data_IF_035973410134
#
_entry.id   IF_035973410134
#
_cell.length_a   1.000
_cell.length_b   1.000
_cell.length_c   1.000
_cell.angle_alpha   90.00
_cell.angle_beta   90.00
_cell.angle_gamma   90.00
#
_symmetry.space_group_name_H-M   'P 1'
#
loop_
_entity.id
_entity.type
_entity.pdbx_description
1 polymer ?
#
# COMPACT_ATOMS: atom_id res chain seq x y z
N UNK A 1 -6.98 18.28 -30.28
CA UNK A 1 -6.53 16.93 -29.31
C UNK A 1 -7.66 16.52 -28.74
N UNK A 2 -8.63 15.68 -28.82
CA UNK A 2 -9.85 14.92 -28.73
C UNK A 2 -9.99 15.42 -26.71
N UNK A 3 -10.42 15.76 -26.96
CA UNK A 3 -10.78 16.27 -24.85
C UNK A 3 -11.44 14.92 -24.48
N UNK A 4 -12.24 14.87 -25.13
CA UNK A 4 -12.98 13.03 -24.43
C UNK A 4 -12.01 12.41 -24.06
N UNK A 5 -11.01 12.06 -24.78
CA UNK A 5 -10.11 10.47 -24.41
C UNK A 5 -9.25 11.48 -22.19
N UNK A 6 -8.84 12.90 -22.66
CA UNK A 6 -7.83 13.39 -21.68
C UNK A 6 -9.32 13.21 -20.62
N UNK A 7 -10.41 13.63 -20.76
CA UNK A 7 -11.78 13.49 -19.77
C UNK A 7 -11.99 12.07 -19.46
N UNK A 8 -11.66 10.85 -20.30
CA UNK A 8 -12.04 9.52 -19.86
C UNK A 8 -10.87 9.50 -18.72
N UNK A 9 -9.38 9.29 -19.28
CA UNK A 9 -8.64 9.41 -18.22
C UNK A 9 -8.67 10.00 -16.68
N UNK A 10 -9.19 11.26 -16.86
CA UNK A 10 -9.12 11.97 -15.60
C UNK A 10 -10.29 11.50 -14.77
N UNK A 11 -11.74 10.62 -15.72
CA UNK A 11 -12.56 9.83 -14.72
C UNK A 11 -11.94 8.84 -14.42
N UNK A 12 -11.32 7.68 -15.10
CA UNK A 12 -10.83 6.63 -14.30
C UNK A 12 -9.45 6.85 -13.00
N UNK A 13 -8.95 7.99 -13.03
CA UNK A 13 -7.83 8.72 -12.07
C UNK A 13 -8.89 8.82 -11.12
N UNK A 14 -10.17 9.74 -11.61
CA UNK A 14 -10.72 10.18 -10.48
C UNK A 14 -11.59 9.41 -9.51
N UNK A 15 -11.94 8.12 -10.75
CA UNK A 15 -12.86 6.75 -10.08
C UNK A 15 -11.68 6.33 -9.09
N UNK A 16 -10.14 6.07 -9.21
CA UNK A 16 -9.15 5.48 -8.54
C UNK A 16 -9.14 6.12 -6.93
N UNK A 17 -9.85 7.77 -7.13
CA UNK A 17 -9.92 8.39 -5.96
C UNK A 17 -11.11 7.66 -4.96
N UNK A 18 -12.21 7.56 -5.75
CA UNK A 18 -13.08 7.06 -4.43
C UNK A 18 -13.23 5.58 -4.10
N UNK A 19 -12.28 5.18 -4.92
CA UNK A 19 -12.24 3.60 -4.46
C UNK A 19 -11.42 3.53 -3.02
N UNK A 20 -10.47 4.66 -3.04
CA UNK A 20 -9.91 4.72 -1.44
C UNK A 20 -11.19 5.38 -0.24
N UNK A 21 -11.41 6.23 -0.40
CA UNK A 21 -12.15 6.03 0.69
C UNK A 21 -13.08 4.70 0.94
N UNK A 22 -13.63 4.33 0.14
CA UNK A 22 -14.38 2.65 0.07
C UNK A 22 -13.21 1.38 0.77
N UNK A 23 -12.07 1.58 1.01
CA UNK A 23 -11.19 0.97 1.55
C UNK A 23 -10.41 1.17 3.17
N UNK A 24 -10.27 2.77 3.23
CA UNK A 24 -10.43 3.31 4.92
C UNK A 24 -11.90 3.02 5.57
N UNK A 25 -13.06 3.31 4.73
CA UNK A 25 -14.17 2.61 4.97
C UNK A 25 -14.44 1.51 5.57
N UNK A 26 -13.64 0.31 4.23
CA UNK A 26 -13.84 -1.10 5.09
C UNK A 26 -13.07 -1.31 6.19
N UNK A 27 -11.91 -0.81 6.23
CA UNK A 27 -10.99 -1.09 7.44
C UNK A 27 -11.99 -0.48 8.60
N UNK A 28 -12.34 0.59 8.87
CA UNK A 28 -13.15 0.99 9.81
C UNK A 28 -14.07 0.56 10.00
N UNK A 29 -15.16 0.02 8.91
CA UNK A 29 -16.56 -1.05 9.19
C UNK A 29 -15.82 -2.33 9.84
N UNK A 30 -14.73 -3.12 9.33
CA UNK A 30 -14.02 -4.25 10.23
C UNK A 30 -13.92 -4.32 11.45
N UNK A 31 -13.77 -2.81 11.97
CA UNK A 31 -13.28 -2.50 13.50
C UNK A 31 -14.53 -2.32 14.22
N UNK A 32 -15.40 -1.62 13.26
CA UNK A 32 -16.98 -1.15 14.50
C UNK A 32 -18.00 -1.86 14.31
N UNK A 33 -17.98 -2.67 13.07
CA UNK A 33 -19.45 -3.77 13.12
C UNK A 33 -19.06 -4.97 12.42
N UNK A 34 -18.17 -5.30 12.19
CA UNK A 34 -17.44 -6.85 12.12
C UNK A 34 -17.25 -7.58 10.49
N UNK A 35 -17.60 -9.08 10.73
CA UNK A 35 -17.77 -9.48 9.52
C UNK A 35 -18.95 -9.11 8.61
N UNK A 36 -18.56 -8.38 7.23
CA UNK A 36 -19.52 -8.16 6.21
C UNK A 36 -20.02 -9.00 4.80
N UNK A 37 -20.66 -8.36 3.86
CA UNK A 37 -20.91 -9.29 2.76
C UNK A 37 -20.01 -8.82 1.37
N UNK A 38 -20.02 -9.66 0.59
CA UNK A 38 -19.45 -9.13 -0.34
C UNK A 38 -19.90 -7.88 -1.02
N UNK A 39 -21.32 -7.63 -0.88
CA UNK A 39 -21.68 -6.53 -1.19
C UNK A 39 -21.58 -5.28 -0.37
N UNK A 40 -21.23 -5.33 0.69
CA UNK A 40 -20.91 -4.10 2.25
C UNK A 40 -20.69 -2.77 1.29
N UNK A 41 -21.57 -1.82 1.84
CA UNK A 41 -21.27 -0.53 1.51
C UNK A 41 -19.91 -0.02 1.07
N UNK A 42 -18.81 -0.32 1.62
CA UNK A 42 -17.67 0.04 1.61
C UNK A 42 -16.99 -0.77 0.10
N UNK A 43 -16.95 -1.94 0.10
CA UNK A 43 -16.77 -2.54 -0.95
C UNK A 43 -17.75 -2.56 -2.17
N UNK A 44 -18.89 -1.92 -2.18
CA UNK A 44 -19.74 -1.55 -3.29
C UNK A 44 -18.89 -0.46 -4.09
N UNK A 45 -18.42 0.97 -3.20
CA UNK A 45 -17.44 1.71 -3.56
C UNK A 45 -16.27 0.92 -4.44
N UNK A 46 -15.57 0.61 -3.41
CA UNK A 46 -14.05 0.04 -4.17
C UNK A 46 -14.29 -0.49 -5.15
N UNK A 47 -14.89 -1.48 -5.40
CA UNK A 47 -15.59 -2.37 -6.91
C UNK A 47 -15.85 -1.48 -7.90
N UNK A 48 -16.82 -0.44 -7.46
CA UNK A 48 -17.63 0.61 -8.52
C UNK A 48 -16.40 1.54 -8.91
N UNK A 49 -15.24 1.77 -8.22
CA UNK A 49 -13.72 2.41 -8.46
C UNK A 49 -12.44 1.33 -9.79
N UNK A 50 -13.20 0.06 -8.95
CA UNK A 50 -12.71 -0.67 -9.89
C UNK A 50 -13.35 -1.07 -11.40
N UNK A 51 -14.57 -1.01 -11.43
CA UNK A 51 -15.45 -1.35 -12.37
C UNK A 51 -14.90 -0.20 -13.54
N UNK A 52 -15.19 1.11 -12.81
CA UNK A 52 -14.88 2.17 -13.87
C UNK A 52 -14.08 2.51 -14.00
N UNK A 53 -12.32 2.23 -13.45
CA UNK A 53 -11.36 1.60 -14.26
C UNK A 53 -11.10 0.38 -14.91
N UNK A 54 -11.52 -0.70 -15.16
CA UNK A 54 -12.29 -1.49 -16.32
C UNK A 54 -12.82 -0.96 -17.56
N UNK A 55 -14.16 -0.52 -17.19
CA UNK A 55 -14.55 0.15 -18.51
C UNK A 55 -13.57 1.37 -19.25
N UNK A 56 -13.11 2.17 -18.30
CA UNK A 56 -12.05 3.14 -19.36
C UNK A 56 -10.59 2.87 -19.96
N UNK A 57 -10.38 1.57 -19.18
CA UNK A 57 -9.13 1.04 -19.87
C UNK A 57 -9.94 -0.16 -20.86
N UNK A 58 -10.89 -0.85 -21.33
CA UNK A 58 -11.39 -1.86 -22.05
C UNK A 58 -11.70 -0.58 -23.30
N UNK A 59 -12.36 0.69 -23.03
CA UNK A 59 -12.99 1.01 -24.32
C UNK A 59 -11.63 2.17 -24.93
N UNK A 60 -11.02 2.71 -23.98
CA UNK A 60 -9.88 2.89 -24.37
C UNK A 60 -8.66 2.29 -25.20
N UNK A 61 -8.61 1.28 -24.71
CA UNK A 61 -8.33 -0.33 -25.99
C UNK A 61 -9.00 -0.62 -27.09
N UNK A 62 -10.21 -0.55 -27.14
CA UNK A 62 -10.98 -0.85 -28.05
C UNK A 62 -11.23 0.17 -29.27
N UNK A 63 -11.09 1.54 -28.64
CA UNK A 63 -11.32 2.93 -29.35
C UNK A 63 -10.06 3.72 -29.49
N UNK A 64 -9.70 3.83 -28.57
CA UNK A 64 -8.33 4.73 -28.31
C UNK A 64 -6.58 4.28 -28.78
N UNK A 65 -6.88 3.17 -28.88
CA UNK A 65 -5.46 2.21 -29.67
C UNK A 65 -5.79 2.63 -30.90
N UNK A 66 -6.67 3.04 -31.93
CA UNK A 66 -7.14 3.14 -33.16
C UNK A 66 -6.77 4.65 -33.45
N UNK A 67 -6.56 5.59 -32.53
CA UNK A 67 -6.64 7.07 -32.37
C UNK A 67 -5.43 7.66 -31.55
N UNK A 68 -4.90 6.97 -30.82
CA UNK A 68 -4.27 8.21 -29.83
C UNK A 68 -2.96 7.44 -29.17
N UNK A 69 -2.69 6.27 -29.32
CA UNK A 69 -1.03 6.45 -29.21
C UNK A 69 -0.35 5.96 -28.22
N UNK A 70 -1.23 5.15 -27.29
CA UNK A 70 -0.82 5.23 -25.47
C UNK A 70 -1.14 3.45 -25.59
N UNK A 71 -0.56 2.71 -26.21
CA UNK A 71 -1.24 1.18 -26.01
C UNK A 71 -0.90 0.37 -24.75
N UNK A 72 0.70 0.68 -24.33
CA UNK A 72 1.85 -0.60 -23.32
C UNK A 72 1.20 -0.03 -22.28
N UNK A 73 0.61 1.79 -21.95
CA UNK A 73 0.07 2.00 -20.35
C UNK A 73 -1.09 1.71 -20.21
N UNK A 74 -2.41 1.71 -21.16
CA UNK A 74 -3.43 1.41 -21.39
C UNK A 74 -3.44 -0.32 -21.03
N UNK A 75 -2.56 -0.67 -21.45
CA UNK A 75 -2.40 -2.69 -21.52
C UNK A 75 -2.27 -2.63 -20.01
N UNK A 76 -1.03 -1.84 -19.78
CA UNK A 76 -1.23 -2.30 -18.00
C UNK A 76 -1.71 -1.98 -17.11
N UNK A 77 -2.49 -0.71 -17.38
CA UNK A 77 -3.71 -0.48 -16.45
C UNK A 77 -4.86 -1.79 -16.44
N UNK A 78 -4.93 -2.46 -17.56
CA UNK A 78 -6.20 -3.59 -18.07
C UNK A 78 -5.48 -4.81 -17.67
N UNK A 79 -4.60 -5.07 -17.41
CA UNK A 79 -3.12 -6.09 -16.72
C UNK A 79 -3.95 -5.78 -14.72
N UNK A 80 -3.48 -4.96 -14.54
CA UNK A 80 -3.91 -4.21 -13.12
C UNK A 80 -5.48 -4.52 -12.73
N UNK A 81 -6.48 -4.44 -13.62
CA UNK A 81 -7.84 -4.26 -13.18
C UNK A 81 -8.08 -5.87 -13.41
N UNK A 82 -7.55 -6.36 -13.95
CA UNK A 82 -7.73 -8.01 -14.19
C UNK A 82 -6.95 -8.68 -12.84
N UNK A 83 -6.60 -8.18 -12.19
CA UNK A 83 -5.45 -8.60 -11.42
C UNK A 83 -6.11 -8.24 -9.93
N UNK A 84 -6.57 -7.11 -10.10
CA UNK A 84 -7.48 -6.24 -8.87
C UNK A 84 -8.99 -7.24 -8.71
N UNK A 85 -9.65 -7.71 -9.58
CA UNK A 85 -10.80 -8.28 -10.29
C UNK A 85 -10.43 -9.99 -9.33
N UNK A 86 -9.22 -10.73 -9.40
CA UNK A 86 -8.61 -12.02 -8.84
C UNK A 86 -8.43 -11.54 -7.69
N UNK A 87 -7.86 -10.96 -6.91
CA UNK A 87 -7.72 -10.19 -5.78
C UNK A 87 -8.87 -10.55 -5.18
N UNK A 88 -10.24 -9.55 -5.71
CA UNK A 88 -11.38 -9.75 -5.06
C UNK A 88 -12.21 -10.77 -5.19
N UNK A 89 -12.11 -11.94 -6.22
CA UNK A 89 -12.59 -13.09 -6.39
C UNK A 89 -11.82 -13.99 -5.21
N UNK A 90 -10.39 -13.78 -5.50
CA UNK A 90 -9.57 -14.72 -4.11
C UNK A 90 -10.01 -14.62 -2.80
N UNK A 91 -10.51 -12.85 -2.38
CA UNK A 91 -10.37 -12.53 -1.10
C UNK A 91 -12.04 -13.50 -0.68
N UNK A 92 -13.14 -13.57 -1.54
CA UNK A 92 -14.55 -13.77 -1.21
C UNK A 92 -13.87 -15.11 -0.89
N UNK A 93 -12.95 -16.07 -1.93
CA UNK A 93 -12.92 -17.45 -1.95
C UNK A 93 -12.13 -18.06 -0.48
N UNK A 94 -11.34 -16.64 0.38
CA UNK A 94 -10.66 -16.65 1.48
C UNK A 94 -11.11 -16.76 2.45
N UNK A 95 -12.13 -15.76 2.21
CA UNK A 95 -13.10 -15.29 3.75
C UNK A 95 -14.50 -16.68 3.57
N UNK A 96 -14.57 -17.67 2.68
CA UNK A 96 -15.61 -18.29 2.68
C UNK A 96 -14.65 -20.48 2.95
N UNK A 97 -13.38 -19.90 3.15
CA UNK A 97 -12.48 -21.05 3.01
C UNK A 97 -11.50 -20.84 4.45
N UNK A 98 -11.00 -19.80 4.39
CA UNK A 98 -9.48 -19.57 5.61
C UNK A 98 -10.71 -18.40 6.27
N UNK A 99 -11.39 -17.96 6.67
CA UNK A 99 -11.75 -16.93 7.37
C UNK A 99 -11.77 -15.41 6.88
N UNK A 100 -12.06 -14.57 8.45
CA UNK A 100 -11.61 -13.21 8.44
C UNK A 100 -10.27 -12.84 8.32
N UNK A 101 -9.64 -11.69 7.34
CA UNK A 101 -8.17 -11.07 7.51
C UNK A 101 -7.63 -10.84 8.92
N UNK A 102 -6.51 -10.78 9.56
CA UNK A 102 -5.74 -10.01 10.50
C UNK A 102 -5.66 -8.80 10.09
N UNK A 103 -5.51 -8.16 8.89
CA UNK A 103 -4.90 -7.53 8.61
C UNK A 103 -4.55 -7.55 6.81
N UNK A 104 -4.51 -6.25 6.39
CA UNK A 104 -4.43 -6.03 4.99
C UNK A 104 -3.04 -6.90 4.19
N UNK A 105 -2.23 -7.81 4.67
CA UNK A 105 -0.88 -8.44 4.68
C UNK A 105 -1.71 -9.96 3.75
N UNK A 106 -2.76 -10.07 4.03
CA UNK A 106 -3.54 -11.66 3.67
C UNK A 106 -3.44 -11.73 1.75
N UNK A 107 -2.55 -13.13 1.45
CA UNK A 107 -2.70 -13.16 -0.28
C UNK A 107 -3.60 -12.03 -0.79
N UNK A 108 -4.89 -12.34 -0.59
CA UNK A 108 -5.97 -11.77 -1.71
C UNK A 108 -5.66 -10.30 -2.08
N UNK A 109 -5.31 -9.65 -0.68
CA UNK A 109 -5.17 -8.03 -0.43
C UNK A 109 -3.85 -7.66 -0.84
N UNK A 110 -2.86 -8.73 -0.84
CA UNK A 110 -1.52 -8.27 -1.72
C UNK A 110 -2.16 -8.43 -3.24
N UNK A 111 -2.59 -9.40 -3.36
CA UNK A 111 -3.30 -8.98 -5.18
C UNK A 111 -3.65 -8.42 -5.25
N UNK A 112 -4.90 -7.64 -4.52
CA UNK A 112 -6.01 -6.78 -5.14
C UNK A 112 -4.77 -5.34 -4.99
N UNK A 113 -4.18 -4.98 -3.80
CA UNK A 113 -3.43 -4.15 -3.75
C UNK A 113 -1.93 -4.00 -4.93
N UNK A 114 -1.49 -5.15 -5.70
CA UNK A 114 -0.93 -5.45 -7.15
C UNK A 114 -1.72 -4.85 -8.00
N UNK A 115 -2.88 -4.92 -8.21
CA UNK A 115 -3.46 -4.93 -9.53
C UNK A 115 -3.83 -3.45 -8.84
N UNK A 116 -4.36 -2.91 -8.20
CA UNK A 116 -4.39 -1.49 -7.99
C UNK A 116 -3.32 -0.15 -8.40
N UNK A 117 -1.99 -0.99 -7.98
CA UNK A 117 -0.79 0.03 -7.92
C UNK A 117 -0.59 -0.11 -9.58
N UNK A 118 -0.96 -1.35 -10.12
CA UNK A 118 -0.69 -1.29 -11.87
C UNK A 118 -1.81 -0.84 -12.41
N UNK A 119 -3.02 -0.66 -12.19
CA UNK A 119 -3.75 0.54 -12.65
C UNK A 119 -3.13 2.08 -12.74
N UNK A 120 -2.89 2.80 -11.52
CA UNK A 120 -2.35 3.84 -11.68
C UNK A 120 -1.37 3.89 -12.21
N UNK A 121 -0.03 3.40 -12.14
CA UNK A 121 0.61 3.35 -13.11
C UNK A 121 0.59 3.48 -14.62
N UNK A 122 -0.21 1.85 -15.46
CA UNK A 122 -1.20 2.73 -16.57
C UNK A 122 -1.81 3.71 -17.02
N UNK A 123 -2.57 4.09 -16.09
CA UNK A 123 -3.38 5.10 -16.73
C UNK A 123 -2.37 6.81 -16.86
N UNK A 124 -1.02 6.55 -15.50
CA UNK A 124 -0.13 8.20 -15.92
C UNK A 124 0.59 7.74 -17.03
N UNK A 125 1.20 6.57 -17.40
CA UNK A 125 1.98 6.22 -18.70
C UNK A 125 0.77 7.23 -19.61
N UNK A 126 -0.35 6.45 -19.83
CA UNK A 126 -1.61 6.52 -20.81
C UNK A 126 -1.78 8.23 -20.83
N UNK A 127 -1.83 8.87 -19.71
CA UNK A 127 -1.85 9.88 -19.52
C UNK A 127 -0.53 10.83 -20.33
N UNK A 128 0.33 10.55 -19.72
CA UNK A 128 1.53 11.00 -20.43
C UNK A 128 1.65 11.15 -21.69
N UNK A 129 1.41 9.78 -22.18
CA UNK A 129 1.75 9.71 -23.59
C UNK A 129 0.58 10.30 -24.76
N UNK A 130 -0.90 10.54 -23.65
CA UNK A 130 -1.55 10.86 -24.63
C UNK A 130 -1.54 12.52 -24.89
N UNK A 131 -1.36 13.36 -23.39
CA UNK A 131 -1.18 14.84 -23.32
C UNK A 131 -0.30 15.33 -23.62
N UNK A 132 0.85 14.66 -23.98
CA UNK A 132 2.60 15.67 -23.51
C UNK A 132 2.57 16.49 -23.20
N UNK A 133 2.12 16.59 -21.39
CA UNK A 133 2.06 17.76 -20.88
C UNK A 133 3.59 18.34 -20.84
N UNK A 134 4.69 17.62 -20.76
CA UNK A 134 6.29 17.99 -20.62
C UNK A 134 6.35 18.82 -21.56
N UNK A 135 5.44 18.95 -22.69
CA UNK A 135 6.21 20.18 -24.17
C UNK A 135 5.31 21.37 -24.05
N UNK A 136 3.94 21.08 -23.19
CA UNK A 136 3.55 22.50 -23.28
C UNK A 136 3.31 23.08 -22.05
N UNK A 137 4.37 23.34 -21.38
CA UNK A 137 4.09 24.06 -20.21
C UNK A 137 2.87 24.83 -19.77
N UNK A 138 1.76 25.23 -20.56
CA UNK A 138 0.90 25.91 -19.99
C UNK A 138 -0.16 24.98 -19.75
N UNK A 139 0.05 23.57 -19.84
CA UNK A 139 -1.01 22.56 -19.58
C UNK A 139 -1.20 22.39 -18.47
N UNK A 140 -1.66 22.55 -17.33
CA UNK A 140 -1.80 22.30 -15.88
C UNK A 140 -2.67 21.27 -15.77
N UNK A 141 -3.70 20.84 -16.38
CA UNK A 141 -4.51 19.52 -16.06
C UNK A 141 -3.97 18.56 -16.02
N UNK A 142 -3.37 17.88 -17.02
CA UNK A 142 -2.54 16.61 -16.51
C UNK A 142 -1.55 16.66 -15.79
N UNK A 143 -1.01 17.72 -14.86
CA UNK A 143 0.14 17.31 -14.06
C UNK A 143 -1.01 17.67 -12.70
N UNK A 144 -2.17 18.64 -12.57
CA UNK A 144 -3.09 17.89 -11.49
C UNK A 144 -3.60 16.65 -11.36
N UNK A 145 -3.73 16.09 -12.85
CA UNK A 145 -4.31 14.89 -12.64
C UNK A 145 -2.96 13.83 -11.87
N UNK A 146 -1.60 14.08 -12.48
CA UNK A 146 -0.68 13.10 -12.15
C UNK A 146 -0.24 13.40 -10.84
N UNK A 147 -0.17 14.28 -10.58
CA UNK A 147 -0.43 14.79 -8.70
C UNK A 147 -1.28 14.17 -8.16
N UNK A 148 -2.27 13.99 -8.32
CA UNK A 148 -3.59 13.34 -7.69
C UNK A 148 -3.37 12.00 -7.72
N UNK A 149 -2.51 11.17 -8.93
CA UNK A 149 -2.39 10.07 -9.16
C UNK A 149 -1.33 9.45 -8.13
N UNK A 150 -0.15 10.62 -7.93
CA UNK A 150 1.05 9.73 -6.75
C UNK A 150 0.50 9.78 -5.34
N UNK A 151 -0.68 10.88 -5.22
CA UNK A 151 -1.15 11.08 -3.75
C UNK A 151 -1.92 10.02 -3.51
N UNK A 152 -3.03 9.24 -4.68
CA UNK A 152 -3.28 8.19 -4.23
C UNK A 152 -2.23 6.94 -4.34
N UNK A 153 -1.28 7.15 -4.93
CA UNK A 153 -0.12 5.91 -4.95
C UNK A 153 0.45 5.91 -3.71
N UNK A 154 0.68 7.05 -2.81
CA UNK A 154 1.15 7.00 -1.24
C UNK A 154 0.11 6.71 -0.79
N UNK A 155 -1.43 6.72 -0.50
CA UNK A 155 -2.52 6.04 -0.07
C UNK A 155 -2.37 4.71 -0.09
N UNK A 156 -2.30 4.30 -1.56
CA UNK A 156 -2.02 2.58 -1.58
C UNK A 156 -0.47 1.92 -0.49
N UNK A 157 0.32 3.05 -0.68
CA UNK A 157 1.62 2.14 0.17
C UNK A 157 1.11 2.26 1.40
N UNK A 158 0.46 3.75 2.09
CA UNK A 158 0.08 3.59 3.37
C UNK A 158 -0.58 2.57 4.06
N UNK A 159 -1.99 2.18 3.20
CA UNK A 159 -2.20 0.63 3.36
C UNK A 159 -2.33 -0.23 3.57
N UNK A 160 -0.63 -0.71 2.80
CA UNK A 160 0.36 -1.48 2.74
C UNK A 160 0.89 -1.65 4.23
N UNK A 161 0.83 -0.41 5.16
CA UNK A 161 1.36 -0.42 6.20
C UNK A 161 0.09 -0.37 7.01
N UNK A 162 -0.65 -0.36 6.81
CA UNK A 162 -2.38 -0.12 7.99
C UNK A 162 -1.90 -0.91 9.20
N UNK A 163 -1.41 -2.43 8.96
CA UNK A 163 -1.35 -3.36 10.13
C UNK A 163 -0.08 -2.47 11.32
N UNK A 164 0.51 -1.65 11.26
CA UNK A 164 1.27 -0.82 11.58
C UNK A 164 0.73 0.31 12.22
N UNK A 165 0.24 1.05 11.24
CA UNK A 165 -0.48 2.21 11.16
C UNK A 165 -1.40 1.92 12.43
N UNK A 166 -2.51 1.33 12.68
CA UNK A 166 -3.76 0.93 13.39
C UNK A 166 -2.85 0.71 14.85
N UNK A 167 -2.22 -0.04 15.02
CA UNK A 167 -1.95 0.38 16.25
C UNK A 167 -0.43 0.31 16.91
N UNK A 168 -0.37 1.29 17.18
CA UNK A 168 1.11 1.92 17.96
C UNK A 168 1.94 0.84 18.45
N UNK A 169 2.09 -0.64 18.84
CA UNK A 169 2.96 -1.81 18.84
C UNK A 169 3.36 -2.44 17.37
N UNK A 170 2.60 -2.04 16.59
CA UNK A 170 3.06 -2.28 14.97
C UNK A 170 4.45 -1.33 14.50
N UNK A 171 3.97 -0.27 14.95
CA UNK A 171 5.57 0.70 15.03
C UNK A 171 6.89 0.17 15.48
N UNK A 172 7.38 -0.81 15.21
CA UNK A 172 8.96 -1.36 15.32
C UNK A 172 9.93 -0.22 14.96
N UNK A 173 11.18 0.53 15.63
CA UNK A 173 11.93 1.02 14.53
C UNK A 173 12.74 -0.07 13.26
N UNK A 174 12.45 -1.06 13.56
CA UNK A 174 13.09 -1.91 12.17
C UNK A 174 12.48 -1.78 11.12
N UNK A 175 11.26 -2.46 11.17
CA UNK A 175 10.50 -3.12 10.01
C UNK A 175 9.34 -1.74 10.12
N UNK A 176 8.37 -1.18 10.43
CA UNK A 176 7.72 0.28 10.30
C UNK A 176 8.50 1.16 9.27
N UNK A 177 9.79 1.51 9.81
CA UNK A 177 10.35 2.57 8.42
C UNK A 177 11.49 1.50 7.48
N UNK A 178 11.69 0.50 7.31
CA UNK A 178 12.00 -0.48 6.53
C UNK A 178 10.47 0.13 5.43
N UNK A 179 9.30 -0.55 5.53
CA UNK A 179 7.84 -0.36 4.56
C UNK A 179 8.32 0.94 4.14
N UNK A 180 8.25 1.96 4.94
CA UNK A 180 7.87 3.69 4.91
C UNK A 180 9.38 3.49 3.58
N UNK A 181 10.44 3.20 3.50
CA UNK A 181 11.58 3.72 3.03
C UNK A 181 11.51 2.27 1.87
N UNK A 182 10.56 1.63 1.93
CA UNK A 182 10.44 0.36 0.42
C UNK A 182 9.93 1.33 -0.30
N UNK A 183 8.40 1.80 0.33
CA UNK A 183 7.22 2.53 -1.07
C UNK A 183 7.17 4.09 -1.26
N UNK A 184 7.86 4.58 -0.20
CA UNK A 184 7.62 6.13 -0.86
C UNK A 184 8.74 7.00 -1.38
N UNK A 185 9.76 6.79 -1.43
CA UNK A 185 10.81 7.44 -2.23
C UNK A 185 10.64 7.18 -3.56
N UNK A 186 10.06 5.74 -4.15
CA UNK A 186 10.17 5.32 -5.39
C UNK A 186 9.05 6.31 -5.63
N UNK A 187 7.72 6.71 -5.09
CA UNK A 187 6.67 7.38 -5.48
C UNK A 187 6.97 8.75 -5.56
N UNK A 188 7.22 9.22 -4.41
CA UNK A 188 8.04 10.94 -4.43
C UNK A 188 8.66 11.48 -5.47
N UNK A 189 10.25 10.34 -5.67
CA UNK A 189 11.01 10.77 -6.40
C UNK A 189 10.65 10.61 -7.92
N UNK A 190 9.60 9.80 -8.37
CA UNK A 190 9.09 9.32 -9.36
C UNK A 190 7.98 10.66 -9.60
N UNK A 191 7.18 11.23 -8.64
CA UNK A 191 6.93 12.74 -8.91
C UNK A 191 7.64 13.88 -8.75
N UNK A 192 8.59 13.75 -8.39
CA UNK A 192 9.57 15.23 -8.56
C UNK A 192 9.91 15.42 -10.04
N UNK A 193 10.30 13.98 -10.41
CA UNK A 193 11.06 13.23 -11.51
C UNK A 193 10.51 13.88 -12.90
N UNK A 194 9.07 13.44 -12.58
CA UNK A 194 7.96 13.63 -13.59
C UNK A 194 7.32 15.41 -13.68
N UNK A 195 7.09 15.48 -12.75
CA UNK A 195 6.26 17.16 -12.51
C UNK A 195 7.07 18.11 -12.13
N UNK A 196 8.32 17.83 -11.78
CA UNK A 196 9.40 19.31 -11.57
C UNK A 196 9.51 19.45 -10.04
N UNK A 197 10.26 20.55 -9.60
CA UNK A 197 10.77 20.85 -8.11
C UNK A 197 9.18 20.89 -6.82
N UNK A 198 9.20 20.44 -5.71
CA UNK A 198 8.17 20.66 -4.80
C UNK A 198 6.75 19.61 -5.20
N UNK A 199 6.99 18.70 -6.30
CA UNK A 199 6.12 17.69 -6.32
C UNK A 199 5.50 16.58 -5.55
N UNK A 200 6.89 16.28 -4.97
CA UNK A 200 7.03 15.30 -3.75
C UNK A 200 6.30 15.21 -2.61
N UNK A 201 6.55 16.98 -2.13
CA UNK A 201 5.72 17.96 -0.96
C UNK A 201 4.19 17.64 -1.23
N UNK A 202 3.85 18.65 -2.79
CA UNK A 202 2.66 18.44 -2.60
C UNK A 202 1.82 17.38 -3.19
N UNK A 203 2.56 16.18 -3.88
CA UNK A 203 1.99 14.76 -3.81
C UNK A 203 2.17 14.15 -1.93
N UNK A 204 2.51 14.55 -0.93
CA UNK A 204 2.14 14.93 0.62
C UNK A 204 1.01 15.40 0.99
N UNK A 205 0.85 16.12 0.74
CA UNK A 205 0.21 17.59 0.81
C UNK A 205 -1.26 17.04 0.37
N UNK A 206 -1.44 16.18 -0.91
CA UNK A 206 -2.89 16.31 -1.05
C UNK A 206 -3.00 14.99 -0.84
N UNK A 207 -2.04 14.00 -0.41
CA UNK A 207 -2.43 13.06 0.51
C UNK A 207 -2.76 13.24 1.48
N UNK A 208 -2.21 14.20 2.65
CA UNK A 208 -2.64 14.55 3.43
C UNK A 208 -3.67 15.00 3.82
N UNK A 209 -4.25 15.94 3.01
CA UNK A 209 -5.62 16.87 2.77
C UNK A 209 -6.89 16.00 2.52
N UNK A 210 -6.64 15.05 1.62
CA UNK A 210 -8.04 13.82 1.25
C UNK A 210 -7.65 12.70 2.58
N UNK A 211 -6.56 12.18 2.90
CA UNK A 211 -6.59 10.93 4.03
C UNK A 211 -7.62 11.86 5.61
N UNK A 212 -6.87 13.08 5.76
CA UNK A 212 -7.84 14.00 7.37
C UNK A 212 -8.69 14.08 6.65
N UNK A 213 -9.59 14.00 5.10
CA UNK A 213 -10.70 14.40 5.46
C UNK A 213 -11.83 13.18 5.30
N UNK A 214 -11.06 12.31 4.99
CA UNK A 214 -11.87 10.72 5.05
C UNK A 214 -11.73 10.20 6.29
N UNK A 215 -10.88 10.23 7.27
CA UNK A 215 -10.70 9.85 8.98
C UNK A 215 -12.08 11.16 9.41
N UNK A 216 -11.82 12.11 9.19
CA UNK A 216 -13.13 13.39 9.77
C UNK A 216 -14.43 12.42 8.97
N UNK A 217 -14.82 12.46 8.03
CA UNK A 217 -15.53 11.82 7.91
C UNK A 217 -16.28 10.47 8.85
N UNK A 218 -15.20 9.55 8.73
CA UNK A 218 -15.60 8.37 9.43
C UNK A 218 -15.80 8.83 10.83
N UNK A 219 -14.99 9.43 11.35
CA UNK A 219 -14.96 10.05 13.00
C UNK A 219 -16.66 10.20 13.17
N UNK A 220 -17.03 11.46 11.96
CA UNK A 220 -18.38 12.13 12.59
C UNK A 220 -19.44 11.29 12.46
N UNK A 221 -19.41 10.05 11.23
CA UNK A 221 -20.67 8.76 11.75
C UNK A 221 -20.32 7.94 12.24
N UNK A 222 -19.29 7.94 13.49
CA UNK A 222 -19.30 7.15 14.33
C UNK A 222 -18.56 5.48 14.42
N UNK A 223 -17.37 5.70 13.41
CA UNK A 223 -16.58 4.70 13.34
C UNK A 223 -15.44 4.72 13.70
N UNK A 224 -14.83 3.72 14.69
CA UNK A 224 -13.35 3.48 14.78
C UNK A 224 -12.46 3.91 13.54
N UNK A 225 -11.78 4.78 14.07
CA UNK A 225 -10.81 5.00 12.74
C UNK A 225 -9.58 4.87 13.19
N UNK A 226 -8.21 4.38 12.52
CA UNK A 226 -6.79 4.34 12.66
C UNK A 226 -6.46 5.44 13.50
N UNK A 227 -5.25 4.69 14.14
CA UNK A 227 -4.24 5.76 15.00
C UNK A 227 -3.80 6.87 14.04
N UNK A 228 -3.83 7.79 14.06
CA UNK A 228 -3.44 9.35 12.75
C UNK A 228 -2.02 8.90 13.12
N UNK A 229 -1.37 9.15 11.63
CA UNK A 229 0.44 8.91 11.83
C UNK A 229 1.07 9.75 11.32
N UNK A 230 2.04 10.16 11.75
CA UNK A 230 2.55 10.97 10.59
C UNK A 230 2.89 11.39 9.48
N UNK A 231 1.70 12.16 8.55
CA UNK A 231 1.85 12.30 7.41
C UNK A 231 3.31 12.56 6.70
N UNK A 232 3.78 11.74 5.93
CA UNK A 232 5.27 11.57 5.45
C UNK A 232 5.36 13.24 4.41
N UNK A 233 4.92 14.16 5.21
CA UNK A 233 5.21 15.73 4.44
C UNK A 233 7.00 16.45 4.56
N UNK A 234 7.31 16.03 6.11
CA UNK A 234 8.35 16.21 6.41
C UNK A 234 9.37 15.19 5.44
N UNK A 235 9.40 14.33 5.15
CA UNK A 235 10.10 13.02 4.13
C UNK A 235 10.25 14.01 3.02
N UNK A 236 8.93 14.41 2.37
CA UNK A 236 9.02 14.92 1.19
C UNK A 236 9.77 15.83 0.99
N UNK A 237 9.20 17.16 1.86
CA UNK A 237 9.90 18.30 1.44
C UNK A 237 11.59 17.95 1.77
N UNK A 238 12.12 17.25 2.51
CA UNK A 238 13.75 16.66 2.30
C UNK A 238 13.88 16.25 0.60
N UNK A 239 13.39 15.31 0.50
CA UNK A 239 13.58 14.76 -0.94
C UNK A 239 13.64 16.20 -1.84
N UNK A 240 12.71 17.04 -2.04
CA UNK A 240 12.48 18.36 -2.48
C UNK A 240 13.79 18.98 -2.48
N UNK A 241 13.93 19.35 -1.31
CA UNK A 241 15.64 20.30 -0.79
C UNK A 241 16.63 19.59 -1.78
N UNK A 242 16.56 18.30 -1.17
CA UNK A 242 17.69 17.63 -1.71
C UNK A 242 17.59 17.98 -3.21
N UNK A 243 16.91 17.37 -4.23
CA UNK A 243 16.72 17.56 -5.62
C UNK A 243 16.54 18.86 -5.94
N UNK A 244 16.56 19.93 -5.54
CA UNK A 244 16.75 21.05 -5.22
C UNK A 244 18.41 22.06 -5.39
N UNK A 245 18.94 21.26 -4.38
CA UNK A 245 20.73 21.51 -4.01
C UNK A 245 20.84 20.94 -4.73
N UNK A 246 21.24 20.21 -5.78
CA UNK A 246 21.98 19.86 -6.46
C UNK A 246 21.65 19.79 -8.02
N UNK A 247 22.69 20.92 -8.43
CA UNK A 247 22.77 21.73 -9.73
C UNK A 247 23.22 20.78 -10.78
N UNK A 248 23.79 19.13 -10.25
CA UNK A 248 24.43 18.48 -11.75
C UNK A 248 23.11 18.31 -12.84
N UNK A 249 23.19 18.13 -14.02
CA UNK A 249 22.34 17.75 -15.13
C UNK A 249 21.43 17.37 -14.35
N UNK A 250 19.77 17.72 -14.75
CA UNK A 250 18.45 17.10 -14.20
C UNK A 250 18.59 14.95 -14.57
N UNK A 251 19.73 14.61 -14.91
CA UNK A 251 20.13 13.33 -15.63
C UNK A 251 20.80 13.18 -14.30
N UNK A 252 21.56 13.29 -12.94
CA UNK A 252 22.21 12.63 -12.40
C UNK A 252 21.79 11.63 -11.49
N UNK A 253 21.94 10.10 -11.36
CA UNK A 253 22.06 9.27 -10.77
C UNK A 253 21.96 8.95 -9.02
N UNK A 254 23.19 9.78 -8.89
CA UNK A 254 23.30 9.99 -7.31
C UNK A 254 22.52 10.65 -6.93
N UNK A 255 22.01 12.06 -7.26
CA UNK A 255 20.40 12.71 -6.20
C UNK A 255 19.54 11.86 -5.76
N UNK A 256 18.93 10.93 -6.44
CA UNK A 256 17.57 10.22 -6.03
C UNK A 256 18.84 9.21 -4.54
N UNK A 257 19.83 8.92 -4.64
CA UNK A 257 20.58 8.26 -3.48
C UNK A 257 20.21 9.37 -1.90
N UNK A 258 21.15 10.83 -2.72
CA UNK A 258 21.09 11.38 -1.36
C UNK A 258 19.42 11.94 -0.91
N UNK A 259 18.64 11.86 -2.01
CA UNK A 259 17.26 12.49 -1.47
C UNK A 259 15.88 10.78 -0.69
N UNK A 260 17.00 9.95 -0.96
CA UNK A 260 16.58 8.31 -0.19
C UNK A 260 17.44 8.71 1.10
N UNK A 261 18.55 8.89 1.14
CA UNK A 261 19.15 9.16 2.34
C UNK A 261 18.02 10.34 3.41
N UNK A 262 17.98 11.43 2.88
CA UNK A 262 17.44 12.67 3.67
C UNK A 262 16.05 12.39 3.88
N UNK A 263 14.87 11.33 3.32
CA UNK A 263 14.26 10.59 3.89
C UNK A 263 14.43 9.47 4.85
N UNK A 264 15.01 9.15 5.01
CA UNK A 264 15.38 7.54 6.23
C UNK A 264 15.56 8.58 7.40
N UNK A 265 16.74 9.62 6.82
CA UNK A 265 17.06 10.67 8.23
C UNK A 265 15.65 11.36 9.32
N UNK A 266 15.10 11.87 7.89
CA UNK A 266 13.71 12.65 8.53
C UNK A 266 12.38 11.82 9.01
N UNK A 267 12.56 10.79 7.97
CA UNK A 267 11.46 9.67 8.67
C UNK A 267 11.72 9.15 9.88
N UNK A 268 13.15 8.76 10.40
CA UNK A 268 13.08 7.96 11.75
C UNK A 268 13.18 9.14 12.75
N UNK A 269 13.69 10.74 12.39
CA UNK A 269 13.06 12.07 13.48
C UNK A 269 11.87 12.44 13.60
N UNK A 270 10.92 12.45 12.45
CA UNK A 270 9.17 12.41 12.45
C UNK A 270 8.73 11.20 13.18
N UNK A 271 8.99 10.20 12.86
CA UNK A 271 8.48 9.14 14.05
C UNK A 271 8.95 8.93 14.74
N UNK A 272 10.39 8.64 15.35
CA UNK A 272 10.71 8.60 16.96
C UNK A 272 10.39 10.00 17.48
N UNK A 273 10.17 10.84 17.19
CA UNK A 273 9.82 11.85 17.54
C UNK A 273 8.12 11.32 17.90
N UNK A 274 6.95 11.46 17.42
CA UNK A 274 5.93 10.91 17.10
C UNK A 274 6.03 9.81 18.32
N UNK A 275 6.84 8.87 17.99
CA UNK A 275 6.48 7.70 19.21
C UNK A 275 7.06 7.93 20.43
N UNK A 276 7.74 9.10 20.91
CA UNK A 276 8.67 9.67 22.23
C UNK A 276 7.27 10.45 22.67
N UNK A 277 6.50 11.24 22.29
CA UNK A 277 5.80 12.19 22.58
C UNK A 277 4.46 12.14 22.48
N UNK A 278 3.88 11.62 21.07
CA UNK A 278 2.34 11.34 21.16
C UNK A 278 1.91 10.22 21.34
N UNK A 279 3.02 8.91 21.16
CA UNK A 279 2.61 7.75 21.78
C UNK A 279 2.70 7.60 22.71
N UNK A 280 3.64 8.14 23.46
CA UNK A 280 4.57 7.75 25.06
C UNK A 280 5.02 6.10 25.30
N UNK A 281 5.32 6.04 24.17
CA UNK A 281 6.36 4.54 23.74
C UNK A 281 7.73 4.90 22.86
N UNK A 282 8.67 5.91 23.28
CA UNK A 282 9.67 5.95 22.50
C UNK A 282 10.75 4.49 22.07
N UNK A 283 11.21 4.52 21.18
CA UNK A 283 11.85 4.29 20.51
C UNK A 283 13.59 3.29 20.99
N UNK A 284 13.45 2.61 21.05
CA UNK A 284 14.70 1.81 21.67
C UNK A 284 15.87 2.35 20.91
N UNK A 285 17.49 2.74 21.39
CA UNK A 285 17.98 3.62 20.70
C UNK A 285 18.75 2.42 19.99
N UNK A 286 19.19 1.32 20.89
CA UNK A 286 20.21 0.62 20.24
C UNK A 286 19.81 -0.10 19.52
N UNK A 287 18.32 -0.39 19.33
CA UNK A 287 17.52 -1.00 17.93
C UNK A 287 17.07 0.06 16.76
N UNK A 288 16.90 1.07 17.16
CA UNK A 288 17.21 2.63 16.04
C UNK A 288 18.34 2.16 15.42
N UNK A 289 19.50 2.61 16.11
CA UNK A 289 20.80 2.53 15.18
C UNK A 289 21.63 0.86 14.80
N UNK A 290 20.84 -0.35 14.91
CA UNK A 290 20.94 -1.30 14.07
C UNK A 290 20.48 -1.52 13.62
N UNK A 291 18.64 -0.78 12.77
CA UNK A 291 18.32 -0.61 11.57
C UNK A 291 18.34 0.38 11.21
N UNK A 292 18.50 1.66 11.36
CA UNK A 292 18.75 2.78 10.65
C UNK A 292 19.50 2.28 8.93
N UNK A 293 20.99 1.29 9.48
CA UNK A 293 22.01 1.21 7.87
C UNK A 293 20.99 0.35 6.62
N UNK A 294 20.20 -0.61 7.51
CA UNK A 294 19.34 -1.19 6.30
C UNK A 294 18.20 -0.18 5.61
N UNK A 295 17.26 0.40 6.66
CA UNK A 295 16.79 1.13 6.08
C UNK A 295 17.04 2.23 5.17
N UNK A 296 18.18 2.65 5.15
CA UNK A 296 18.56 3.96 4.84
C UNK A 296 18.72 3.39 3.19
N UNK A 297 19.44 2.27 3.25
CA UNK A 297 20.33 1.30 2.05
C UNK A 297 18.81 1.31 1.24
N UNK A 298 17.80 0.67 1.71
CA UNK A 298 16.34 0.49 0.96
C UNK A 298 15.38 2.16 1.01
N UNK A 299 15.74 3.38 1.62
CA UNK A 299 15.32 4.47 0.71
C UNK A 299 16.15 4.86 -0.22
N UNK A 300 17.33 4.59 -0.62
CA UNK A 300 18.44 5.14 -1.12
C UNK A 300 17.88 4.32 -2.46
N UNK A 301 18.04 2.78 -2.70
CA UNK A 301 17.33 1.80 -3.51
C UNK A 301 15.81 2.26 -3.95
N UNK A 302 15.17 2.51 -3.31
CA UNK A 302 13.28 2.64 -3.65
C UNK A 302 13.40 4.49 -4.11
N UNK A 303 14.36 5.23 -3.82
CA UNK A 303 14.57 6.32 -4.60
C UNK A 303 15.02 6.49 -5.96
N UNK A 304 15.97 5.39 -6.22
CA UNK A 304 16.85 5.57 -7.08
C UNK A 304 15.55 4.75 -8.37
N UNK A 305 14.87 3.67 -7.80
CA UNK A 305 13.77 3.35 -8.81
C UNK A 305 12.87 4.19 -8.99
N UNK A 306 12.41 5.02 -8.23
CA UNK A 306 11.63 5.94 -8.39
C UNK A 306 12.06 6.87 -9.73
N UNK A 307 13.67 6.66 -10.03
CA UNK A 307 14.39 7.81 -10.67
C UNK A 307 13.96 6.98 -11.85
N UNK A 308 14.18 5.95 -11.84
CA UNK A 308 14.00 5.48 -13.24
C UNK A 308 12.95 5.21 -13.19
N UNK A 309 11.69 4.95 -13.06
CA UNK A 309 10.29 5.23 -13.09
C UNK A 309 9.98 6.50 -13.63
N UNK A 310 10.21 7.49 -13.07
CA UNK A 310 9.87 9.29 -13.38
C UNK A 310 10.67 9.59 -14.65
N UNK A 311 12.08 8.75 -15.33
CA UNK A 311 12.57 9.03 -15.88
C UNK A 311 11.78 8.53 -17.33
N UNK A 312 11.40 6.95 -17.52
CA UNK A 312 10.22 6.53 -18.29
C UNK A 312 9.48 7.33 -18.48
N UNK A 313 8.38 7.79 -17.52
CA UNK A 313 6.74 8.53 -17.28
C UNK A 313 7.31 9.85 -18.19
N UNK A 314 8.87 10.58 -17.82
CA UNK A 314 9.12 11.76 -18.70
C UNK A 314 9.03 11.87 -20.28
N UNK A 315 9.86 10.48 -20.42
CA UNK A 315 10.24 10.02 -21.71
C UNK A 315 8.69 9.88 -22.68
N UNK A 316 8.38 8.91 -21.81
CA UNK A 316 6.70 9.10 -22.33
C UNK A 316 5.84 10.24 -22.89
N UNK A 317 5.92 11.00 -21.88
CA UNK A 317 5.16 12.45 -22.27
C UNK A 317 6.14 14.09 -23.08
N UNK A 318 7.75 13.61 -23.55
CA UNK A 318 8.56 14.08 -24.60
C UNK A 318 8.24 13.03 -26.18
N UNK A 319 7.76 11.84 -25.96
CA UNK A 319 7.62 10.91 -27.47
C UNK A 319 9.54 10.74 -27.49
N UNK A 320 10.04 11.51 -26.57
CA UNK A 320 11.63 10.93 -26.42
C UNK A 320 11.50 9.71 -25.97
N UNK A 321 11.58 8.39 -26.50
CA UNK A 321 11.27 6.67 -25.13
C UNK A 321 12.47 6.65 -24.30
N UNK A 322 12.63 6.11 -23.55
CA UNK A 322 13.58 5.92 -22.62
C UNK A 322 14.74 5.59 -22.67
N UNK A 323 15.74 5.55 -23.59
CA UNK A 323 16.90 5.48 -24.22
C UNK A 323 17.67 7.30 -23.96
N UNK A 324 16.52 7.88 -24.46
CA UNK A 324 16.81 9.61 -23.96
C UNK A 324 17.29 10.43 -23.39
N UNK A 325 17.00 9.76 -21.79
CA UNK A 325 17.14 9.66 -20.21
C UNK A 325 17.96 9.05 -19.52
N UNK A 326 18.71 8.09 -20.53
CA UNK A 326 19.29 7.06 -19.90
C UNK A 326 20.96 7.23 -21.10
N UNK A 327 20.79 8.21 -22.05
CA UNK A 327 22.29 8.30 -22.94
C UNK A 327 22.28 7.00 -24.18
N UNK A 328 21.51 5.80 -23.97
CA UNK A 328 21.33 4.42 -24.84
C UNK A 328 20.68 3.61 -24.50
N UNK A 329 20.23 2.61 -25.70
CA UNK A 329 19.02 1.93 -25.12
C UNK A 329 19.75 1.04 -24.24
N UNK A 330 20.97 0.81 -24.04
CA UNK A 330 21.81 -0.80 -23.51
C UNK A 330 21.62 -0.01 -22.03
N UNK A 331 21.80 1.04 -21.80
CA UNK A 331 21.93 1.90 -20.39
C UNK A 331 20.40 1.58 -19.55
N UNK A 332 19.39 1.99 -20.45
CA UNK A 332 17.70 1.66 -20.52
C UNK A 332 17.46 0.61 -19.83
N UNK A 333 17.82 -0.34 -20.56
CA UNK A 333 17.70 -1.74 -20.57
C UNK A 333 17.99 -2.18 -18.83
N UNK A 334 19.39 -2.22 -18.92
CA UNK A 334 19.91 -2.44 -17.22
C UNK A 334 19.70 -1.16 -16.76
N UNK A 335 19.07 -0.01 -16.41
CA UNK A 335 18.24 0.75 -15.27
C UNK A 335 17.07 -0.20 -15.38
N UNK A 336 16.41 -0.37 -15.76
CA UNK A 336 15.02 -1.27 -15.87
C UNK A 336 15.33 -1.98 -15.38
N UNK A 337 16.24 -3.12 -15.51
CA UNK A 337 16.71 -4.44 -15.05
C UNK A 337 16.83 -4.13 -13.73
N UNK A 338 17.91 -3.75 -13.29
CA UNK A 338 18.08 -3.19 -12.13
C UNK A 338 17.15 -2.65 -11.33
N UNK A 339 16.29 -1.73 -11.67
CA UNK A 339 15.17 -1.34 -10.96
C UNK A 339 13.97 -2.50 -10.45
N UNK A 340 13.99 -3.45 -11.42
CA UNK A 340 13.50 -4.87 -11.05
C UNK A 340 13.60 -5.58 -10.43
N UNK A 341 15.01 -5.88 -10.46
CA UNK A 341 15.98 -6.94 -9.31
C UNK A 341 15.86 -6.26 -7.69
N UNK A 342 15.60 -4.38 -7.93
CA UNK A 342 15.38 -3.84 -6.26
C UNK A 342 14.13 -4.18 -5.69
N UNK A 343 13.09 -3.88 -6.59
CA UNK A 343 11.98 -4.27 -6.42
C UNK A 343 11.68 -5.28 -5.50
N UNK A 344 11.88 -6.64 -6.77
CA UNK A 344 12.06 -7.81 -6.01
C UNK A 344 12.82 -8.26 -4.63
N UNK A 345 13.94 -7.57 -5.05
CA UNK A 345 14.44 -7.67 -3.65
C UNK A 345 14.22 -7.06 -2.22
N UNK A 346 13.48 -5.91 -2.83
CA UNK A 346 12.55 -5.11 -1.66
C UNK A 346 11.22 -5.70 -1.13
N UNK A 347 10.65 -6.73 -2.12
CA UNK A 347 9.62 -6.92 -1.73
C UNK A 347 9.73 -8.82 -0.76
N UNK A 348 10.76 -9.26 -1.30
CA UNK A 348 11.48 -10.38 -0.53
C UNK A 348 11.87 -9.65 0.73
N UNK A 349 12.45 -8.83 1.35
CA UNK A 349 12.67 -7.80 2.36
C UNK A 349 11.79 -8.10 3.17
N UNK A 350 10.59 -7.22 2.45
CA UNK A 350 9.51 -7.31 3.35
C UNK A 350 8.42 -8.66 3.24
N UNK A 351 8.81 -9.64 3.04
CA UNK A 351 8.35 -10.82 3.18
C UNK A 351 9.51 -11.15 4.68
N UNK A 352 8.64 -11.35 5.74
CA UNK A 352 8.89 -11.80 7.04
C UNK A 352 8.19 -12.87 7.45
N UNK A 353 8.64 -14.10 7.44
CA UNK A 353 7.92 -15.40 7.32
C UNK A 353 7.82 -15.01 8.70
N UNK A 354 6.68 -15.36 9.88
CA UNK A 354 6.32 -15.99 11.23
C UNK A 354 7.59 -16.93 11.38
N UNK A 355 8.71 -16.60 11.78
CA UNK A 355 9.59 -17.68 12.51
C UNK A 355 8.68 -17.82 13.89
N UNK A 356 8.67 -19.81 13.98
CA UNK A 356 8.04 -19.97 15.84
C UNK A 356 8.60 -19.32 16.50
N UNK A 357 8.00 -18.47 17.15
CA UNK A 357 8.43 -18.14 18.37
C UNK A 357 6.98 -18.32 19.01
N UNK A 358 7.47 -18.89 20.74
CA UNK A 358 6.98 -19.27 22.10
C UNK A 358 5.80 -18.44 22.04
N UNK A 359 4.21 -19.16 22.20
CA UNK A 359 3.14 -18.35 22.30
C UNK A 359 3.49 -17.33 23.45
N UNK A 360 2.83 -16.16 23.11
CA UNK A 360 3.03 -14.84 24.19
C UNK A 360 2.36 -15.12 25.40
N UNK A 361 2.79 -15.11 26.59
CA UNK A 361 2.19 -15.38 27.50
C UNK A 361 1.29 -14.28 27.84
N UNK A 362 -0.03 -15.04 28.94
CA UNK A 362 -1.10 -13.71 29.68
C UNK A 362 -0.19 -13.09 30.14
N UNK A 363 1.01 -13.11 30.78
CA UNK A 363 1.49 -11.82 31.35
C UNK A 363 1.87 -10.96 30.54
N UNK A 364 2.38 -11.44 29.69
CA UNK A 364 2.75 -10.84 28.05
C UNK A 364 2.26 -10.16 27.08
N UNK A 365 0.61 -10.54 27.38
CA UNK A 365 -0.43 -10.01 26.73
C UNK A 365 -1.44 -9.43 27.90
N UNK A 366 -1.08 -9.25 29.47
CA UNK A 366 -1.60 -7.79 29.91
C UNK A 366 -3.34 -8.19 30.33
N UNK A 367 -3.47 -9.54 29.67
CA UNK A 367 -4.66 -10.02 30.11
C UNK A 367 -4.93 -10.82 31.65
N UNK A 368 -5.90 -10.51 32.17
CA UNK A 368 -5.91 -10.48 33.71
C UNK A 368 -6.64 -12.37 33.63
N UNK A 369 -6.31 -12.87 34.61
CA UNK A 369 -7.21 -14.53 34.56
C UNK A 369 -8.58 -14.42 34.40
N UNK A 370 -9.38 -14.70 33.58
CA UNK A 370 -11.28 -14.56 33.24
C UNK A 370 -11.41 -13.01 32.42
N UNK A 371 -10.85 -13.17 31.88
CA UNK A 371 -10.57 -12.18 30.20
C UNK A 371 -11.87 -13.01 29.47
N UNK A 372 -12.71 -12.15 29.19
CA UNK A 372 -14.18 -12.77 27.84
C UNK A 372 -14.20 -11.73 27.11
N UNK A 373 -13.48 -11.95 26.05
CA UNK A 373 -14.05 -11.44 24.66
C UNK A 373 -15.18 -11.62 23.56
N UNK A 374 -15.54 -10.94 22.86
CA UNK A 374 -16.23 -10.88 21.66
C UNK A 374 -15.57 -11.92 20.61
N UNK A 375 -16.17 -13.21 20.16
CA UNK A 375 -15.91 -13.89 19.08
C UNK A 375 -15.59 -13.86 17.57
N UNK A 376 -16.09 -12.45 17.69
CA UNK A 376 -15.84 -11.41 16.23
C UNK A 376 -14.56 -10.17 16.72
N UNK A 377 -13.90 -10.81 17.70
CA UNK A 377 -12.53 -9.99 17.42
C UNK A 377 -11.88 -11.10 17.42
N UNK A 378 -11.51 -12.00 17.25
CA UNK A 378 -10.52 -13.70 17.10
C UNK A 378 -9.67 -13.44 15.67
N UNK A 379 -8.62 -12.98 15.31
CA UNK A 379 -7.63 -12.74 14.23
C UNK A 379 -6.34 -13.66 14.28
N UNK A 380 -5.93 -14.44 13.10
CA UNK A 380 -4.96 -15.59 12.58
C UNK A 380 -4.28 -15.08 11.59
N UNK A 381 -3.00 -15.28 11.57
CA UNK A 381 -1.87 -14.62 10.66
C UNK A 381 -0.93 -15.94 9.86
N UNK A 382 -1.38 -17.04 9.49
CA UNK A 382 -1.19 -17.98 8.26
C UNK A 382 -2.19 -18.55 7.60
N UNK A 383 -1.90 -18.53 6.52
CA UNK A 383 -2.47 -19.05 5.62
C UNK A 383 -1.81 -18.65 4.02
N UNK A 384 -0.56 -18.98 3.84
CA UNK A 384 0.50 -19.78 3.29
C UNK A 384 0.36 -21.17 3.75
N UNK A 385 -0.23 -21.96 2.57
CA UNK A 385 -0.75 -23.70 2.64
C UNK A 385 0.62 -23.93 2.96
N UNK A 386 0.64 -24.28 4.09
CA UNK A 386 1.86 -25.34 3.98
C UNK A 386 1.37 -26.82 3.71
N UNK A 387 2.60 -27.55 3.47
CA UNK A 387 2.50 -29.29 2.78
C UNK A 387 1.55 -29.96 3.65
N UNK A 388 0.44 -30.09 3.28
CA UNK A 388 -0.36 -31.34 3.66
C UNK A 388 -1.78 -30.54 4.27
N UNK A 389 -2.28 -28.73 3.92
CA UNK A 389 -2.96 -27.85 4.84
C UNK A 389 -4.43 -29.02 4.61
N UNK A 390 -4.33 -29.92 3.54
CA UNK A 390 -6.09 -30.49 3.34
C UNK A 390 -5.85 -31.90 4.67
N UNK A 391 -4.98 -31.89 5.24
CA UNK A 391 -4.80 -33.17 6.57
C UNK A 391 -5.78 -32.79 7.27
N UNK A 392 -6.54 -33.98 8.18
CA UNK A 392 -7.15 -32.77 9.28
C UNK A 392 -6.34 -33.31 10.40
N UNK A 393 -6.24 -31.92 11.42
CA UNK A 393 -5.35 -31.75 12.10
C UNK A 393 -3.49 -31.25 11.47
N UNK A 394 -3.30 -30.93 10.46
CA UNK A 394 -2.14 -30.19 9.75
C UNK A 394 -2.82 -28.27 10.09
N UNK A 395 -3.30 -27.81 10.30
CA UNK A 395 -3.49 -26.53 10.31
C UNK A 395 -3.02 -26.18 11.78
N UNK A 396 -1.81 -25.32 11.38
CA UNK A 396 -1.14 -24.60 12.65
C UNK A 396 -1.79 -23.36 12.54
N UNK A 397 -2.54 -23.06 13.63
CA UNK A 397 -2.87 -21.51 14.20
C UNK A 397 -1.90 -20.11 14.04
N UNK A 398 -1.14 -19.49 13.87
CA UNK A 398 -0.21 -18.59 14.14
C UNK A 398 -0.71 -17.32 15.02
N UNK A 399 -0.40 -16.84 16.14
CA UNK A 399 -0.96 -15.75 16.73
C UNK A 399 0.01 -14.58 16.27
N UNK A 400 -0.53 -13.37 15.87
CA UNK A 400 -0.29 -12.47 16.03
C UNK A 400 -1.04 -11.42 16.57
N UNK A 401 -1.15 -10.63 18.23
CA UNK A 401 -1.97 -10.97 18.83
C UNK A 401 -2.06 -8.89 19.75
N UNK A 402 -3.14 -8.51 19.31
CA UNK A 402 -2.92 -6.65 19.71
C UNK A 402 -4.29 -6.51 20.15
N UNK A 403 -4.58 -6.23 21.43
CA UNK A 403 -5.65 -5.67 21.93
C UNK A 403 -4.82 -4.82 23.23
N UNK A 404 -4.61 -3.67 23.27
CA UNK A 404 -3.78 -3.15 24.53
C UNK A 404 -2.18 -3.43 24.33
N UNK A 405 -2.32 -3.84 22.91
CA UNK A 405 -0.76 -5.02 23.37
C UNK A 405 -1.34 -6.15 22.61
N UNK A 406 -2.54 -7.01 23.03
CA UNK A 406 -2.80 -8.17 23.29
C UNK A 406 -3.71 -8.99 23.09
N UNK A 407 -3.76 -10.18 21.84
CA UNK A 407 -4.33 -10.62 20.85
C UNK A 407 -4.36 -12.03 21.57
N UNK A 408 -5.61 -12.51 21.42
CA UNK A 408 -5.00 -13.99 20.98
C UNK A 408 -6.70 -15.08 20.25
N UNK A 409 -5.94 -15.86 19.43
CA UNK A 409 -6.59 -16.61 18.75
C UNK A 409 -7.57 -18.47 19.36
N UNK A 410 -8.55 -18.70 19.10
CA UNK A 410 -9.12 -20.09 19.19
C UNK A 410 -9.81 -20.36 18.04
N UNK A 411 -9.29 -21.65 17.44
CA UNK A 411 -10.19 -22.03 15.84
C UNK A 411 -11.81 -22.38 15.61
N UNK A 412 -11.84 -22.59 14.91
CA UNK A 412 -12.18 -23.29 14.09
C UNK A 412 -14.17 -22.98 14.08
N UNK A 413 -14.40 -21.62 14.71
CA UNK A 413 -15.80 -20.87 14.59
C UNK A 413 -16.03 -20.56 13.08
N UNK A 414 -15.49 -20.40 12.06
CA UNK A 414 -15.26 -19.79 11.80
C UNK A 414 -16.13 -19.23 10.40
N UNK A 415 -17.11 -20.16 10.31
CA UNK A 415 -18.29 -20.89 9.38
C UNK A 415 -19.72 -20.64 9.41
N UNK A 416 -20.00 -20.56 10.79
CA UNK A 416 -21.21 -20.56 11.11
C UNK A 416 -21.83 -19.17 11.17
N UNK A 417 -23.22 -19.69 10.15
CA UNK A 417 -23.94 -18.46 9.28
C UNK A 417 -25.16 -17.92 10.42
N UNK A 418 -25.05 -18.19 11.64
CA UNK A 418 -25.80 -17.78 12.78
C UNK A 418 -25.44 -18.59 14.03
N UNK A 419 -25.77 -18.31 15.11
CA UNK A 419 -25.61 -18.76 17.03
C UNK A 419 -25.64 -20.11 16.70
N UNK A 420 -26.93 -20.32 15.98
CA UNK A 420 -27.14 -21.70 16.40
C UNK A 420 -26.43 -22.79 15.80
N UNK A 421 -25.89 -22.20 14.34
CA UNK A 421 -24.68 -23.01 13.37
C UNK A 421 -23.73 -23.39 14.72
N UNK A 422 -23.15 -22.07 14.99
CA UNK A 422 -21.95 -22.59 15.77
C UNK A 422 -22.11 -23.02 16.88
N UNK A 423 -23.17 -23.16 17.54
CA UNK A 423 -23.44 -24.16 19.05
C UNK A 423 -22.86 -25.68 18.66
N UNK A 424 -23.64 -25.82 17.22
CA UNK A 424 -23.73 -27.52 16.98
C UNK A 424 -22.18 -27.61 16.68
N UNK A 425 -21.43 -26.81 15.39
CA UNK A 425 -20.55 -27.06 15.49
C UNK A 425 -19.19 -27.44 16.63
N UNK A 426 -19.47 -26.37 17.71
CA UNK A 426 -18.70 -26.38 18.62
C UNK A 426 -19.18 -27.70 19.57
N UNK A 427 -20.58 -28.25 19.71
CA UNK A 427 -20.93 -29.27 20.37
C UNK A 427 -20.54 -30.67 19.86
N UNK A 428 -19.48 -30.71 18.34
CA UNK A 428 -18.69 -32.27 18.13
C UNK A 428 -17.14 -31.64 18.27
N UNK A 429 -17.10 -30.94 18.32
CA UNK A 429 -15.99 -30.72 18.02
C UNK A 429 -15.33 -30.66 19.70
N UNK A 430 -14.15 -31.31 20.01
CA UNK A 430 -13.18 -31.32 21.03
C UNK A 430 -12.27 -30.75 20.82
N UNK A 431 -12.48 -29.52 21.76
CA UNK A 431 -11.23 -28.45 21.80
C UNK A 431 -10.46 -28.30 22.85
N UNK A 432 -8.94 -29.34 22.62
CA UNK A 432 -7.83 -29.29 23.46
C UNK A 432 -7.01 -28.10 23.53
N UNK A 433 -7.20 -27.03 24.35
CA UNK A 433 -5.94 -25.99 24.52
C UNK A 433 -4.89 -26.78 25.36
N UNK A 434 -4.16 -27.15 25.20
CA UNK A 434 -2.84 -27.28 25.68
C UNK A 434 -2.39 -25.90 26.38
N UNK A 435 -2.29 -25.38 27.13
CA UNK A 435 -1.22 -24.47 27.62
C UNK A 435 0.01 -25.16 28.85
N UNK A 436 1.32 -25.21 28.38
CA UNK A 436 1.84 -26.10 29.29
C UNK A 436 1.95 -27.43 29.32
N UNK A 437 1.62 -28.35 28.38
CA UNK A 437 1.58 -29.65 27.87
C UNK A 437 0.11 -30.49 27.99
#
# INVERSE_FOLDING_TARGET
>A
MSTGVTIALALALGAGWFGFPGLLWDVAWHRTIGRDSFFSPPHVLMYTGVAVNGLVSAWALFWGRRRHGAPAGLLLGGVGVLVAVAGAALDEWWHANVGKDVNLWSPPHLVGLAGAVLIVLGLAFALAAHTRYSLEPRRWVPRVILLCAFADLVHKAMVALDHYTLDAWGRTPDFYPFLLALFLPAILVTAVRALGPGAATATAAVFAVEHSVILLVLLAVGMRIPTFTPIPILPAVAIDLVVAAFPMPRTSSLAPLFAGLAFSLVTYAQEGAWMAWSVGRPWELARVVAAVPGVTLTAMASAWVGWVVGALLAGTATGRGAPSAFGSPARARAAVAMALVLVAGGLVGAYRPSRREPPARLAALGLAAGTRFDYRDAVFWEALLPDGWREPGAHHAYQEAIIDGRGIPIGPAWCARDEGALERELATRRVALAING
#
